data_IF_829555402525
#
_entry.id   IF_829555402525
#
_cell.length_a   1.000
_cell.length_b   1.000
_cell.length_c   1.000
_cell.angle_alpha   90.00
_cell.angle_beta   90.00
_cell.angle_gamma   90.00
#
_symmetry.space_group_name_H-M   'P 1'
#
loop_
_entity.id
_entity.type
_entity.pdbx_description
1 polymer ?
#
# COMPACT_ATOMS: atom_id res chain seq x y z
N UNK A 1 -56.16 12.72 -47.65
CA UNK A 1 -55.77 12.15 -46.33
C UNK A 1 -54.23 11.72 -46.31
N UNK A 2 -53.51 11.50 -45.61
CA UNK A 2 -53.09 11.48 -44.29
C UNK A 2 -53.11 11.90 -42.92
N UNK A 3 -52.65 11.23 -42.22
CA UNK A 3 -53.17 11.37 -40.39
C UNK A 3 -52.43 12.18 -39.64
N UNK A 4 -53.01 12.64 -38.48
CA UNK A 4 -52.48 13.34 -37.51
C UNK A 4 -51.26 12.46 -37.03
N UNK A 5 -50.78 13.41 -35.97
CA UNK A 5 -50.42 12.92 -34.52
C UNK A 5 -48.64 13.22 -34.53
N UNK A 6 -47.53 13.81 -33.50
CA UNK A 6 -47.71 14.72 -32.23
C UNK A 6 -46.78 15.28 -31.84
N UNK A 7 -46.63 16.57 -31.97
CA UNK A 7 -46.20 17.00 -30.54
C UNK A 7 -45.01 16.29 -29.87
N UNK A 8 -43.66 17.52 -29.01
CA UNK A 8 -43.39 18.24 -28.83
C UNK A 8 -42.48 19.18 -28.43
N UNK A 9 -42.82 20.46 -28.06
CA UNK A 9 -41.56 21.81 -28.11
C UNK A 9 -40.47 21.36 -27.57
N UNK A 10 -39.52 22.24 -27.86
CA UNK A 10 -37.80 22.63 -26.28
C UNK A 10 -38.02 23.86 -26.75
N UNK A 11 -38.35 25.25 -26.25
CA UNK A 11 -37.50 26.21 -26.44
C UNK A 11 -36.75 26.56 -25.50
N UNK A 12 -35.59 26.83 -26.24
CA UNK A 12 -34.42 27.38 -25.20
C UNK A 12 -34.48 28.85 -24.24
N UNK A 13 -33.81 28.91 -23.26
CA UNK A 13 -33.55 29.91 -22.22
C UNK A 13 -31.90 30.20 -21.88
N UNK A 14 -31.50 31.24 -22.66
CA UNK A 14 -30.15 31.15 -21.92
C UNK A 14 -30.11 32.03 -20.77
N UNK A 15 -29.03 31.98 -19.65
CA UNK A 15 -28.36 32.88 -19.07
C UNK A 15 -26.81 32.86 -17.91
N UNK A 16 -25.63 33.39 -19.42
CA UNK A 16 -24.75 33.51 -18.20
C UNK A 16 -24.31 33.90 -17.00
N UNK A 17 -23.60 33.56 -16.03
CA UNK A 17 -23.23 34.64 -15.17
C UNK A 17 -22.14 33.58 -14.28
N UNK A 18 -20.73 34.43 -14.24
CA UNK A 18 -20.07 34.26 -13.32
C UNK A 18 -18.71 33.28 -13.10
N UNK A 19 -17.74 33.68 -14.10
CA UNK A 19 -15.89 32.83 -13.48
C UNK A 19 -15.96 33.47 -11.98
N UNK A 20 -16.14 32.79 -11.15
CA UNK A 20 -15.13 32.59 -9.81
C UNK A 20 -14.04 31.58 -9.77
N UNK A 21 -12.85 32.16 -9.79
CA UNK A 21 -11.67 31.48 -9.89
C UNK A 21 -11.71 30.40 -8.73
N UNK A 22 -12.58 29.35 -8.77
CA UNK A 22 -11.88 28.16 -7.45
C UNK A 22 -10.75 27.74 -8.32
N UNK A 23 -9.26 28.30 -7.49
CA UNK A 23 -8.26 27.13 -8.45
C UNK A 23 -8.85 25.90 -7.84
N UNK A 24 -8.24 25.26 -8.58
CA UNK A 24 -8.05 23.87 -8.93
C UNK A 24 -7.04 23.48 -8.60
N UNK A 25 -7.05 23.48 -6.45
CA UNK A 25 -5.44 22.93 -6.49
C UNK A 25 -5.24 21.91 -6.82
N UNK A 26 -4.07 21.71 -7.63
CA UNK A 26 -4.01 20.47 -8.45
C UNK A 26 -3.65 19.57 -6.99
N UNK A 27 -4.11 18.16 -7.07
CA UNK A 27 -4.56 17.31 -6.00
C UNK A 27 -2.57 17.23 -5.80
N UNK A 28 -1.77 17.13 -4.81
CA UNK A 28 -0.31 16.74 -4.89
C UNK A 28 0.36 15.32 -5.60
N UNK A 29 1.40 16.17 -6.85
CA UNK A 29 1.85 15.33 -7.81
C UNK A 29 2.78 14.52 -6.43
N UNK A 30 2.27 13.25 -6.30
CA UNK A 30 3.62 12.18 -6.07
C UNK A 30 2.78 10.96 -5.74
N UNK A 31 1.90 10.38 -7.02
CA UNK A 31 2.21 9.35 -7.41
C UNK A 31 3.39 8.99 -8.24
N UNK A 32 4.76 9.25 -7.71
CA UNK A 32 6.10 8.91 -8.24
C UNK A 32 5.93 7.75 -8.78
N UNK A 33 6.13 7.06 -9.48
CA UNK A 33 6.40 5.83 -9.99
C UNK A 33 6.90 4.49 -8.92
N UNK A 34 5.97 4.03 -8.33
CA UNK A 34 6.65 3.15 -7.01
C UNK A 34 7.68 2.07 -7.36
N UNK A 35 9.04 2.51 -7.83
CA UNK A 35 9.82 1.51 -7.61
C UNK A 35 9.88 0.68 -6.44
N UNK A 36 9.78 -0.88 -6.62
CA UNK A 36 9.81 -1.59 -6.01
C UNK A 36 11.54 -1.67 -5.37
N UNK A 37 12.18 -1.48 -4.46
CA UNK A 37 13.75 -1.64 -4.24
C UNK A 37 14.30 -3.10 -4.47
N UNK A 38 15.09 -3.54 -4.85
CA UNK A 38 15.84 -4.85 -5.14
C UNK A 38 16.25 -5.60 -3.68
N UNK A 39 15.99 -5.10 -2.69
CA UNK A 39 16.01 -5.04 -1.16
C UNK A 39 14.39 -5.62 -1.09
N UNK A 40 13.74 -5.20 -1.29
CA UNK A 40 12.18 -5.65 -1.16
C UNK A 40 12.03 -6.78 -1.72
N UNK A 41 12.17 -6.87 -3.43
CA UNK A 41 12.07 -7.84 -3.60
C UNK A 41 12.44 -8.96 -3.45
N UNK A 42 13.75 -8.65 -3.18
CA UNK A 42 14.62 -9.98 -2.46
C UNK A 42 13.99 -10.79 -0.81
N UNK A 43 13.61 -9.90 0.01
CA UNK A 43 12.70 -9.93 1.01
C UNK A 43 11.75 -11.19 0.71
N UNK A 44 10.75 -10.29 -0.73
CA UNK A 44 9.37 -11.23 -0.93
C UNK A 44 9.94 -12.74 -1.76
N UNK A 45 11.35 -12.77 -2.64
CA UNK A 45 11.84 -13.69 -2.94
C UNK A 45 12.19 -15.19 -2.08
N UNK A 46 12.76 -14.49 -1.02
CA UNK A 46 13.37 -15.40 0.42
C UNK A 46 11.76 -15.82 1.09
N UNK A 47 10.97 -14.91 1.03
CA UNK A 47 9.66 -15.41 2.06
C UNK A 47 8.88 -16.56 1.16
N UNK A 48 8.85 -16.63 -0.57
CA UNK A 48 8.44 -17.47 -1.41
C UNK A 48 9.14 -18.82 -1.57
N UNK A 49 10.42 -18.14 -1.11
CA UNK A 49 11.28 -19.60 -1.10
C UNK A 49 10.89 -20.83 0.40
N UNK A 50 10.83 -20.04 0.86
CA UNK A 50 9.95 -20.80 2.06
C UNK A 50 8.95 -21.40 2.20
N UNK A 51 8.19 -20.66 2.02
CA UNK A 51 6.32 -20.73 1.14
C UNK A 51 6.27 -22.24 0.70
N UNK A 52 7.65 -22.51 -0.94
CA UNK A 52 7.45 -23.01 -1.27
C UNK A 52 8.09 -24.56 -0.85
N UNK A 53 8.95 -24.11 0.26
CA UNK A 53 9.79 -25.58 1.05
C UNK A 53 8.31 -26.22 1.77
N UNK A 54 7.46 -25.78 2.39
CA UNK A 54 6.31 -26.36 3.35
C UNK A 54 4.99 -26.39 2.38
N UNK A 55 5.19 -26.60 0.49
CA UNK A 55 4.10 -26.66 -0.19
C UNK A 55 2.97 -24.86 -0.11
N UNK A 56 3.45 -24.41 0.41
CA UNK A 56 2.31 -23.18 0.25
C UNK A 56 2.54 -22.34 -1.25
N UNK A 57 1.64 -21.76 -1.85
CA UNK A 57 1.27 -20.57 -2.96
C UNK A 57 2.32 -19.10 -2.95
N UNK A 58 3.31 -19.25 -3.82
CA UNK A 58 3.73 -18.06 -3.54
C UNK A 58 3.18 -16.81 -3.42
N UNK A 59 3.53 -15.82 -2.68
CA UNK A 59 2.96 -14.82 -2.74
C UNK A 59 3.36 -13.48 -4.23
N UNK A 60 1.84 -12.74 -4.25
CA UNK A 60 2.02 -12.12 -5.45
C UNK A 60 2.19 -10.78 -4.38
N UNK A 61 2.99 -9.95 -5.24
CA UNK A 61 3.83 -8.68 -5.01
C UNK A 61 2.68 -7.42 -4.83
N UNK A 62 2.55 -7.12 -4.45
CA UNK A 62 1.34 -5.33 -4.41
C UNK A 62 1.85 -4.06 -4.21
N UNK A 63 2.13 -3.16 -5.18
CA UNK A 63 2.75 -2.09 -5.01
C UNK A 63 2.50 -0.65 -4.11
N UNK A 64 1.16 -1.47 -3.50
CA UNK A 64 0.70 -0.42 -3.13
C UNK A 64 0.92 -1.09 -1.34
N UNK A 65 0.85 -2.13 -1.59
CA UNK A 65 1.03 -2.94 0.21
C UNK A 65 2.73 -2.63 0.33
N UNK A 66 3.58 -2.87 -0.57
CA UNK A 66 4.97 -2.46 -0.30
C UNK A 66 5.28 -0.69 -0.54
N UNK A 67 4.70 -0.38 -0.95
CA UNK A 67 4.51 1.20 -0.40
C UNK A 67 3.86 1.53 1.32
N UNK A 68 3.49 0.77 1.57
CA UNK A 68 2.80 1.04 3.04
C UNK A 68 3.63 0.73 3.82
N UNK A 69 4.29 -0.50 3.20
CA UNK A 69 5.61 -1.35 4.61
C UNK A 69 6.80 -0.80 4.15
N UNK A 70 7.10 0.36 2.86
CA UNK A 70 8.05 1.18 3.15
C UNK A 70 8.27 2.21 4.23
N UNK A 71 6.91 2.86 4.40
CA UNK A 71 6.23 4.17 4.81
C UNK A 71 6.19 3.32 6.48
N UNK A 72 5.75 2.46 6.81
CA UNK A 72 5.78 1.84 8.20
C UNK A 72 7.53 1.55 8.74
N UNK A 73 8.38 1.07 8.00
CA UNK A 73 10.07 0.96 8.29
C UNK A 73 10.53 2.38 8.62
N UNK A 74 10.22 3.50 7.58
CA UNK A 74 10.71 4.99 8.14
C UNK A 74 10.21 5.26 8.91
N UNK A 75 9.11 4.92 9.36
CA UNK A 75 8.14 5.76 10.73
C UNK A 75 8.85 5.58 11.58
N UNK A 76 9.17 4.18 11.61
CA UNK A 76 9.68 3.48 12.74
C UNK A 76 11.20 3.76 13.43
N UNK A 77 12.13 4.03 12.65
CA UNK A 77 13.38 4.12 12.07
C UNK A 77 13.35 6.25 12.38
N UNK A 78 12.47 6.64 11.93
CA UNK A 78 12.78 7.97 11.70
C UNK A 78 12.08 8.65 13.65
N UNK A 79 11.15 7.80 14.07
CA UNK A 79 10.94 8.37 14.94
C UNK A 79 11.17 6.98 16.75
N UNK A 80 12.03 6.45 15.87
CA UNK A 80 12.68 5.59 16.96
C UNK A 80 12.44 4.92 17.84
N UNK A 81 10.94 3.65 17.38
CA UNK A 81 10.07 3.09 18.08
C UNK A 81 10.36 1.82 17.17
N UNK A 82 9.82 0.35 17.64
CA UNK A 82 9.68 -0.72 16.69
C UNK A 82 8.51 -1.40 17.40
N UNK A 83 7.28 -1.30 16.86
CA UNK A 83 6.10 -1.94 16.99
C UNK A 83 5.19 -2.25 16.07
N UNK A 84 4.02 -2.71 16.04
CA UNK A 84 3.04 -2.73 14.99
C UNK A 84 1.78 -1.43 15.18
N UNK A 85 1.57 -0.95 16.10
CA UNK A 85 0.87 0.54 16.41
C UNK A 85 2.03 1.64 16.85
N UNK A 86 2.39 2.78 16.04
CA UNK A 86 2.73 3.97 16.04
C UNK A 86 2.64 4.80 17.34
N UNK A 87 3.17 5.25 17.89
CA UNK A 87 2.94 6.84 18.82
C UNK A 87 1.72 7.30 19.01
N UNK A 88 0.96 7.22 17.41
CA UNK A 88 0.11 8.49 17.55
C UNK A 88 -1.30 7.16 17.06
N UNK A 89 -1.09 6.10 17.46
CA UNK A 89 -1.86 5.23 17.57
C UNK A 89 -2.65 4.25 15.72
N UNK A 90 -1.92 4.52 15.05
CA UNK A 90 -1.91 4.21 14.07
C UNK A 90 -1.26 3.14 13.18
N UNK A 91 -1.97 2.02 13.10
CA UNK A 91 -1.29 0.58 12.31
C UNK A 91 -1.09 0.45 10.54
N UNK A 92 -0.19 -0.31 10.59
CA UNK A 92 -0.47 -0.90 8.55
C UNK A 92 -1.45 -1.28 8.14
N UNK A 93 -3.21 -1.77 9.30
CA UNK A 93 -4.12 -1.98 9.17
C UNK A 93 -4.87 -0.67 8.66
N UNK A 94 -4.78 0.29 9.45
CA UNK A 94 -5.17 1.59 9.05
C UNK A 94 -4.97 2.13 7.67
N UNK A 95 -3.89 1.94 7.03
CA UNK A 95 -3.20 2.42 5.78
C UNK A 95 -3.70 1.63 4.94
N UNK A 96 -3.84 0.08 5.23
CA UNK A 96 -4.01 -0.76 4.16
C UNK A 96 -5.99 -0.30 3.80
N UNK A 97 -6.54 0.13 4.59
CA UNK A 97 -7.64 0.49 4.81
C UNK A 97 -8.31 1.95 4.39
N UNK A 98 -7.44 2.76 4.64
CA UNK A 98 -7.37 4.01 3.91
C UNK A 98 -6.93 3.93 2.08
N UNK A 99 -5.89 3.22 1.88
CA UNK A 99 -5.18 2.64 0.72
C UNK A 99 -6.87 2.22 -0.50
N UNK A 100 -7.86 2.04 0.19
CA UNK A 100 -8.97 0.86 -0.26
C UNK A 100 -8.52 -0.22 -0.50
N UNK A 101 -7.42 -0.68 -0.26
CA UNK A 101 -6.76 -2.34 -0.52
C UNK A 101 -8.30 -3.11 0.35
N UNK A 102 -8.75 -3.97 -0.61
CA UNK A 102 -9.41 -5.29 0.25
C UNK A 102 -8.78 -6.47 0.45
N UNK A 103 -9.62 -6.83 2.28
CA UNK A 103 -8.83 -7.69 2.11
C UNK A 103 -9.41 -9.21 2.79
N UNK A 104 -9.05 -10.28 3.47
CA UNK A 104 -10.14 -11.35 4.01
C UNK A 104 -9.37 -11.40 4.95
N UNK A 105 -8.05 -10.99 4.96
CA UNK A 105 -6.82 -10.84 6.46
C UNK A 105 -5.32 -10.82 6.14
N UNK A 106 -4.83 -10.16 7.17
CA UNK A 106 -3.47 -9.75 6.86
C UNK A 106 -2.74 -9.51 8.21
N UNK A 107 -1.36 -9.56 7.80
CA UNK A 107 -0.57 -9.80 8.23
C UNK A 107 0.30 -8.84 8.88
N UNK A 108 0.91 -7.98 9.40
CA UNK A 108 2.23 -6.97 9.80
C UNK A 108 3.18 -8.08 10.66
N UNK A 109 4.45 -8.08 9.61
CA UNK A 109 6.07 -8.57 10.60
C UNK A 109 6.75 -7.44 10.27
N UNK A 110 7.26 -7.60 11.97
CA UNK A 110 8.44 -6.00 11.47
C UNK A 110 9.62 -6.57 11.92
N UNK A 111 10.99 -6.20 11.40
CA UNK A 111 12.64 -6.90 11.56
C UNK A 111 12.76 -5.42 11.82
N UNK A 112 14.31 -5.36 12.59
CA UNK A 112 14.62 -4.08 12.54
C UNK A 112 16.82 -5.33 12.73
N UNK A 113 17.54 -4.81 12.17
CA UNK A 113 18.87 -5.18 12.50
C UNK A 113 19.91 -3.77 11.38
N UNK A 114 21.03 -3.95 11.81
CA UNK A 114 22.26 -2.88 11.56
C UNK A 114 23.01 -3.70 10.40
N UNK A 115 22.76 -4.71 9.67
CA UNK A 115 23.85 -5.16 8.56
C UNK A 115 23.71 -3.92 7.53
N UNK A 116 25.27 -3.85 7.01
CA UNK A 116 25.68 -2.96 6.11
C UNK A 116 24.91 -2.46 4.78
N UNK A 117 24.52 -4.00 4.45
CA UNK A 117 23.66 -4.01 3.00
C UNK A 117 22.72 -4.49 3.32
N UNK A 118 21.70 -3.85 2.21
CA UNK A 118 20.13 -4.47 2.21
C UNK A 118 20.10 -5.83 2.19
N UNK A 119 20.73 -6.66 1.18
CA UNK A 119 20.50 -8.21 1.01
C UNK A 119 20.96 -8.67 2.27
N UNK A 120 22.03 -8.33 3.20
CA UNK A 120 22.38 -9.12 4.26
C UNK A 120 21.32 -8.70 5.16
N UNK A 121 20.41 -7.68 5.29
CA UNK A 121 19.41 -7.51 6.38
C UNK A 121 18.15 -7.81 5.98
N UNK A 122 18.14 -8.24 4.53
CA UNK A 122 16.45 -8.63 4.37
C UNK A 122 16.98 -10.51 4.69
N UNK A 123 17.91 -11.07 4.17
CA UNK A 123 18.14 -12.24 4.74
C UNK A 123 18.67 -12.67 6.55
N UNK A 124 19.39 -11.95 6.82
CA UNK A 124 19.13 -11.70 8.73
C UNK A 124 17.79 -11.65 9.37
N UNK A 125 16.58 -10.69 8.31
CA UNK A 125 14.87 -10.56 8.95
C UNK A 125 14.03 -12.07 8.66
N UNK A 126 14.72 -12.47 7.69
CA UNK A 126 14.19 -13.67 6.95
C UNK A 126 14.74 -14.89 7.79
N UNK A 127 15.94 -15.32 8.53
CA UNK A 127 16.30 -16.38 9.42
C UNK A 127 15.60 -15.70 10.67
N UNK A 128 15.85 -14.14 11.03
CA UNK A 128 15.17 -14.15 12.55
C UNK A 128 13.55 -14.61 12.50
N UNK A 129 12.67 -14.30 11.33
CA UNK A 129 11.73 -14.77 11.72
C UNK A 129 11.28 -16.71 11.40
N UNK A 130 12.45 -17.16 10.69
CA UNK A 130 12.55 -18.54 10.47
C UNK A 130 13.14 -19.24 11.16
N UNK A 131 13.98 -18.85 12.28
CA UNK A 131 14.60 -19.67 12.89
C UNK A 131 14.27 -20.04 14.19
N UNK A 132 14.94 -21.04 15.12
CA UNK A 132 14.12 -21.81 16.23
C UNK A 132 14.12 -20.59 17.03
N UNK A 133 14.36 -18.95 17.23
CA UNK A 133 13.60 -18.25 18.11
C UNK A 133 12.21 -17.48 18.01
N UNK A 134 11.97 -17.71 16.81
CA UNK A 134 10.97 -17.54 15.80
C UNK A 134 9.31 -18.05 16.72
N UNK A 135 9.75 -19.37 16.82
CA UNK A 135 8.16 -20.35 17.58
C UNK A 135 8.03 -19.76 18.84
N UNK A 136 8.77 -18.68 19.49
CA UNK A 136 8.86 -18.21 21.03
C UNK A 136 8.79 -17.14 21.05
N UNK A 137 7.75 -16.33 20.27
CA UNK A 137 7.11 -14.97 20.33
C UNK A 137 6.25 -14.74 19.49
N UNK A 138 5.05 -15.05 19.70
CA UNK A 138 3.68 -15.29 19.06
C UNK A 138 2.71 -14.58 20.24
#
# INVERSE_FOLDING_TARGET
MPKLARTAASTAFALLIGVAAMGVQPAPAAAAGLSIGDAELQAVRLLNAERARVGLVALRVDSRLMAIARQRSADMASRNYFSHVSPSGKSAFDMIVSAGITWYGAGEIIAWNTYPSLADSAQAAKDGWMGPRATARS
#
